data_IF_522012525057
#
_entry.id   IF_522012525057
#
_cell.length_a   1.000
_cell.length_b   1.000
_cell.length_c   1.000
_cell.angle_alpha   90.00
_cell.angle_beta   90.00
_cell.angle_gamma   90.00
#
_symmetry.space_group_name_H-M   'P 1'
#
loop_
_entity.id
_entity.type
_entity.pdbx_description
1 polymer ?
#
# COMPACT_ATOMS: atom_id res chain seq x y z
N UNK A 1 11.44 22.27 -11.59
CA UNK A 1 12.07 21.01 -12.11
C UNK A 1 10.85 20.39 -11.88
N UNK A 2 10.68 19.61 -13.46
CA UNK A 2 9.61 19.43 -13.89
C UNK A 2 8.68 18.02 -12.50
N UNK A 3 7.29 18.34 -12.67
CA UNK A 3 6.07 18.02 -11.82
C UNK A 3 6.32 16.04 -12.16
N UNK A 4 6.91 15.70 -11.64
CA UNK A 4 7.00 13.72 -11.75
C UNK A 4 5.83 13.17 -10.88
N UNK A 5 4.96 12.59 -11.28
CA UNK A 5 3.95 12.11 -10.78
C UNK A 5 3.91 11.67 -9.69
N UNK A 6 2.78 12.71 -8.86
CA UNK A 6 2.45 12.36 -7.64
C UNK A 6 1.44 11.34 -7.45
N UNK A 7 1.23 10.61 -6.72
CA UNK A 7 0.08 9.64 -6.69
C UNK A 7 -1.14 10.72 -6.48
N UNK A 8 -2.39 10.60 -6.65
CA UNK A 8 -3.24 11.28 -6.41
C UNK A 8 -4.97 10.43 -6.71
N UNK A 9 -6.07 10.83 -6.91
CA UNK A 9 -7.38 10.47 -7.30
C UNK A 9 -8.03 9.35 -6.72
N UNK A 10 -8.49 8.24 -7.37
CA UNK A 10 -9.17 6.90 -6.61
C UNK A 10 -8.14 6.04 -7.30
N UNK A 11 -7.69 5.16 -6.63
CA UNK A 11 -6.91 4.24 -6.15
C UNK A 11 -7.62 2.55 -5.93
N UNK A 12 -8.17 1.80 -6.35
CA UNK A 12 -9.00 0.95 -6.12
C UNK A 12 -8.33 -0.02 -5.48
N UNK A 13 -8.58 -0.48 -4.34
CA UNK A 13 -8.10 -2.04 -3.61
C UNK A 13 -8.77 -3.46 -4.49
N UNK A 14 -8.26 -3.60 -5.13
CA UNK A 14 -8.56 -4.84 -6.29
C UNK A 14 -9.05 -5.86 -5.34
N UNK A 15 -10.18 -6.95 -5.45
CA UNK A 15 -10.62 -7.99 -4.93
C UNK A 15 -9.41 -8.99 -5.58
N UNK A 16 -8.98 -9.87 -5.27
CA UNK A 16 -8.74 -11.25 -5.78
C UNK A 16 -9.43 -12.51 -6.11
N UNK A 17 -9.30 -12.57 -7.19
CA UNK A 17 -10.10 -13.82 -8.29
C UNK A 17 -9.68 -14.80 -7.73
N UNK A 18 -10.31 -16.25 -7.06
CA UNK A 18 -9.87 -17.52 -7.28
C UNK A 18 -10.44 -18.17 -7.96
N UNK A 19 -10.17 -19.32 -8.66
CA UNK A 19 -11.13 -20.42 -8.66
C UNK A 19 -11.56 -21.60 -7.72
N UNK A 20 -12.25 -22.28 -8.04
CA UNK A 20 -13.25 -23.34 -6.99
C UNK A 20 -11.88 -23.99 -6.44
N UNK A 21 -10.58 -24.10 -6.97
CA UNK A 21 -9.31 -24.83 -6.34
C UNK A 21 -8.41 -23.96 -5.63
N UNK A 22 -8.54 -22.52 -5.55
CA UNK A 22 -8.20 -21.25 -5.07
C UNK A 22 -6.74 -20.50 -5.33
N UNK A 23 -6.96 -21.60 -6.78
CA UNK A 23 -5.70 -21.00 -7.65
C UNK A 23 -6.34 -19.73 -8.19
N UNK A 24 -5.08 -18.57 -8.23
CA UNK A 24 -5.67 -16.98 -8.92
C UNK A 24 -5.69 -17.37 -9.88
N UNK A 25 -7.23 -16.76 -10.13
CA UNK A 25 -7.86 -16.55 -11.55
C UNK A 25 -7.49 -14.91 -12.59
N UNK A 26 -6.09 -15.27 -13.06
CA UNK A 26 -5.54 -14.36 -13.99
C UNK A 26 -6.50 -13.74 -14.84
N UNK A 27 -7.16 -14.24 -15.52
CA UNK A 27 -7.97 -14.00 -16.42
C UNK A 27 -8.98 -12.87 -15.79
N UNK A 28 -9.80 -13.36 -15.07
CA UNK A 28 -10.62 -12.32 -14.10
C UNK A 28 -10.09 -11.37 -13.66
N UNK A 29 -9.03 -11.47 -13.13
CA UNK A 29 -8.12 -10.52 -12.46
C UNK A 29 -7.66 -9.58 -13.55
N UNK A 30 -7.23 -9.34 -14.91
CA UNK A 30 -6.63 -8.92 -15.86
C UNK A 30 -7.84 -8.28 -16.42
N UNK A 31 -8.60 -9.03 -16.64
CA UNK A 31 -9.68 -8.22 -17.31
C UNK A 31 -10.58 -6.73 -16.10
N UNK A 32 -10.59 -7.28 -14.75
CA UNK A 32 -10.97 -6.59 -13.72
C UNK A 32 -10.11 -5.09 -14.12
N UNK A 33 -8.94 -5.19 -14.16
CA UNK A 33 -7.64 -4.23 -14.04
C UNK A 33 -8.20 -3.77 -15.23
N UNK A 34 -8.14 -4.14 -16.49
CA UNK A 34 -8.42 -3.16 -17.66
C UNK A 34 -9.52 -2.43 -17.12
N UNK A 35 -10.82 -3.06 -17.31
CA UNK A 35 -12.40 -2.33 -17.18
C UNK A 35 -11.95 -1.12 -16.25
N UNK A 36 -11.17 -1.37 -14.88
CA UNK A 36 -11.01 0.03 -14.55
C UNK A 36 -10.41 0.93 -14.75
N UNK A 37 -8.78 0.45 -15.23
CA UNK A 37 -8.04 1.28 -16.17
C UNK A 37 -9.51 2.43 -16.97
N UNK A 38 -10.08 1.58 -18.08
CA UNK A 38 -11.14 1.79 -18.64
C UNK A 38 -12.16 2.52 -18.43
N UNK A 39 -12.04 3.32 -16.72
CA UNK A 39 -12.89 3.90 -16.01
C UNK A 39 -12.18 5.12 -15.58
N UNK A 40 -11.44 5.27 -15.83
CA UNK A 40 -10.46 6.19 -15.46
C UNK A 40 -10.08 6.65 -14.16
N UNK A 41 -9.70 5.22 -13.54
CA UNK A 41 -9.01 5.29 -12.23
C UNK A 41 -7.21 6.15 -12.28
N UNK A 42 -7.13 6.33 -11.25
CA UNK A 42 -5.62 7.06 -11.45
C UNK A 42 -4.39 6.55 -10.65
N UNK A 43 -5.06 4.65 -10.24
CA UNK A 43 -3.89 3.79 -10.30
C UNK A 43 -4.29 2.29 -9.55
N UNK A 44 -3.88 1.29 -9.42
CA UNK A 44 -4.18 -0.13 -9.09
C UNK A 44 -3.37 0.25 -7.72
N UNK A 45 -4.56 -1.03 -7.20
CA UNK A 45 -3.65 -1.34 -5.47
C UNK A 45 -4.32 -2.69 -5.26
N UNK A 46 -3.50 -3.74 -6.05
CA UNK A 46 -3.53 -5.44 -5.11
C UNK A 46 -3.09 -5.48 -4.26
N UNK A 47 -3.53 -6.73 -3.30
CA UNK A 47 -3.46 -6.60 -1.79
C UNK A 47 -3.33 -6.37 -1.17
N UNK A 48 -4.42 -5.47 -1.13
CA UNK A 48 -5.38 -4.52 -0.16
C UNK A 48 -6.10 -5.58 0.93
N UNK A 49 -6.78 -5.10 2.00
CA UNK A 49 -7.59 -5.59 2.40
C UNK A 49 -8.53 -6.30 1.69
N UNK A 50 -9.31 -5.43 0.95
CA UNK A 50 -10.30 -6.44 0.12
C UNK A 50 -9.37 -7.03 -1.08
N UNK A 51 -8.50 -7.52 -1.18
CA UNK A 51 -7.34 -8.19 -2.29
C UNK A 51 -7.39 -9.55 -1.35
N UNK A 52 -8.01 -9.17 -0.45
CA UNK A 52 -7.72 -10.60 0.92
C UNK A 52 -6.11 -11.21 1.04
N UNK A 53 -4.61 -9.98 1.61
CA UNK A 53 -3.26 -10.54 1.15
C UNK A 53 -3.15 -11.44 2.31
N UNK A 54 -3.84 -11.64 3.66
CA UNK A 54 -3.97 -12.04 4.92
C UNK A 54 -4.40 -14.12 4.93
N UNK A 55 -5.00 -14.11 3.32
CA UNK A 55 -5.14 -15.26 2.88
C UNK A 55 -4.44 -16.26 1.91
N UNK A 56 -3.38 -14.81 1.34
CA UNK A 56 -2.61 -15.84 0.24
C UNK A 56 -1.52 -16.06 0.74
N UNK A 57 -0.73 -17.26 0.36
CA UNK A 57 0.36 -17.37 0.16
C UNK A 57 1.77 -16.49 -0.67
N UNK A 58 2.70 -16.88 -0.74
CA UNK A 58 3.86 -16.14 -1.00
C UNK A 58 3.29 -16.17 -3.35
N UNK A 59 3.39 -17.18 -3.46
CA UNK A 59 3.11 -17.52 -4.14
C UNK A 59 1.95 -17.13 -5.38
N UNK A 60 1.01 -17.20 -4.57
CA UNK A 60 -0.32 -16.34 -4.78
C UNK A 60 -0.26 -14.76 -5.25
N UNK A 61 0.35 -14.52 -3.59
CA UNK A 61 0.68 -12.79 -4.07
C UNK A 61 1.13 -12.66 -5.11
N UNK A 62 2.01 -13.13 -5.44
CA UNK A 62 3.31 -12.99 -6.62
C UNK A 62 2.36 -12.83 -7.82
N UNK A 63 1.58 -13.96 -7.72
CA UNK A 63 0.99 -14.24 -9.40
C UNK A 63 -0.28 -13.16 -9.36
N UNK A 64 -0.86 -12.18 -8.03
CA UNK A 64 -1.38 -11.48 -8.16
C UNK A 64 -0.60 -10.31 -8.62
N UNK A 65 0.11 -9.91 -8.00
CA UNK A 65 1.37 -8.52 -8.59
C UNK A 65 1.21 -8.27 -9.75
N UNK A 66 2.15 -9.72 -10.61
CA UNK A 66 2.70 -9.61 -11.57
C UNK A 66 0.92 -9.69 -12.80
N UNK A 67 0.04 -10.24 -12.40
CA UNK A 67 -1.00 -9.81 -13.44
C UNK A 67 -1.51 -8.38 -13.75
N UNK A 68 -1.90 -8.08 -12.09
CA UNK A 68 -1.75 -6.62 -12.61
C UNK A 68 -0.90 -5.39 -12.73
N UNK A 69 -0.16 -5.76 -12.88
CA UNK A 69 1.14 -5.13 -13.17
C UNK A 69 1.72 -5.33 -15.13
N UNK A 70 1.62 -6.20 -15.35
CA UNK A 70 1.07 -6.83 -16.90
C UNK A 70 -0.03 -5.81 -17.43
N UNK A 71 -1.39 -5.98 -16.85
CA UNK A 71 -2.17 -5.45 -16.80
C UNK A 71 -2.48 -4.08 -17.01
N UNK A 72 -1.82 -3.10 -15.90
CA UNK A 72 -1.38 -1.98 -15.92
C UNK A 72 -0.78 -1.48 -17.05
N UNK A 73 -0.04 -2.48 -17.51
CA UNK A 73 0.93 -1.91 -18.64
C UNK A 73 1.54 -0.10 -18.58
N UNK A 74 1.90 0.29 -17.62
CA UNK A 74 2.21 1.51 -17.63
C UNK A 74 0.79 2.51 -17.67
N UNK A 75 -0.06 1.98 -18.18
CA UNK A 75 -1.15 3.23 -18.09
C UNK A 75 -1.60 4.17 -16.51
N UNK A 76 -1.43 3.14 -15.72
CA UNK A 76 -1.58 3.94 -14.08
C UNK A 76 -1.11 3.17 -13.01
N UNK A 77 -0.43 3.86 -11.96
CA UNK A 77 0.45 3.26 -11.47
C UNK A 77 -0.14 1.95 -10.41
N UNK A 78 0.92 1.12 -10.28
CA UNK A 78 0.21 -0.12 -9.79
C UNK A 78 1.19 -0.31 -8.18
N UNK A 79 0.52 0.30 -6.89
CA UNK A 79 0.91 0.46 -5.57
C UNK A 79 0.41 -1.34 -5.17
N UNK A 80 1.64 -2.14 -4.95
CA UNK A 80 1.09 -3.27 -4.16
C UNK A 80 1.98 -3.26 -3.02
N UNK A 81 0.41 -3.62 -2.28
CA UNK A 81 0.66 -4.19 -0.71
C UNK A 81 2.29 -4.96 -0.32
N UNK A 82 2.85 -5.06 0.79
CA UNK A 82 3.50 -5.56 1.34
C UNK A 82 3.05 -5.69 3.31
N UNK A 83 2.75 -6.85 3.25
CA UNK A 83 2.20 -7.68 4.39
C UNK A 83 3.18 -8.65 5.36
N UNK A 84 3.38 -8.43 6.29
CA UNK A 84 4.54 -9.20 6.99
C UNK A 84 4.41 -8.99 8.88
N UNK A 85 4.30 -10.34 9.47
CA UNK A 85 4.79 -9.99 11.01
C UNK A 85 6.50 -9.61 11.00
N UNK A 86 7.22 -9.73 10.17
CA UNK A 86 9.07 -9.77 9.66
C UNK A 86 9.25 -8.83 8.86
N UNK A 87 10.61 -8.10 9.20
CA UNK A 87 10.99 -7.22 8.78
C UNK A 87 11.65 -7.32 7.14
N UNK A 88 12.42 -9.23 7.44
CA UNK A 88 12.45 -9.92 6.60
C UNK A 88 12.09 -10.12 5.11
N UNK A 89 11.03 -10.60 5.50
CA UNK A 89 9.71 -10.95 4.94
C UNK A 89 8.92 -9.43 3.88
N UNK A 90 8.97 -8.66 4.71
CA UNK A 90 8.98 -7.11 3.58
C UNK A 90 9.36 -6.57 2.93
N UNK A 91 11.00 -6.93 3.19
CA UNK A 91 12.16 -6.62 2.66
C UNK A 91 12.10 -7.06 1.55
N UNK A 92 12.01 -8.40 1.39
CA UNK A 92 11.89 -9.51 0.63
C UNK A 92 10.64 -9.40 -0.80
N UNK A 93 9.28 -9.20 0.12
CA UNK A 93 8.41 -8.86 -0.84
C UNK A 93 8.36 -7.59 -1.57
N UNK A 94 8.91 -6.30 -0.55
CA UNK A 94 9.15 -4.95 -1.85
C UNK A 94 10.11 -4.89 -2.93
N UNK A 95 11.34 -5.45 -2.45
CA UNK A 95 12.22 -5.36 -3.40
C UNK A 95 11.30 -6.69 -4.67
N UNK A 96 10.78 -7.78 -4.41
CA UNK A 96 10.47 -8.48 -5.33
C UNK A 96 8.43 -7.60 -6.28
N UNK A 97 8.30 -6.84 -5.96
CA UNK A 97 7.41 -6.16 -6.32
C UNK A 97 7.86 -4.97 -7.30
N UNK A 98 9.26 -4.28 -6.41
CA UNK A 98 9.66 -3.76 -7.42
C UNK A 98 10.17 -4.41 -9.17
N UNK A 99 11.46 -5.44 -8.94
CA UNK A 99 11.56 -6.32 -9.80
C UNK A 99 10.35 -6.89 -10.67
N UNK A 100 9.05 -6.89 -10.41
CA UNK A 100 7.93 -7.49 -11.29
C UNK A 100 7.44 -5.96 -11.82
N UNK A 101 7.64 -4.72 -11.48
CA UNK A 101 7.81 -3.62 -12.18
C UNK A 101 6.08 -3.08 -11.42
N UNK A 102 6.32 -3.14 -10.35
CA UNK A 102 5.44 -2.18 -9.66
C UNK A 102 5.78 -0.65 -9.04
N UNK A 103 4.79 -0.25 -8.77
CA UNK A 103 5.47 1.55 -9.24
C UNK A 103 5.19 2.19 -7.86
N UNK A 104 4.97 1.24 -6.68
CA UNK A 104 4.66 1.45 -5.47
C UNK A 104 4.51 0.76 -4.47
N UNK A 105 5.08 1.11 -3.47
CA UNK A 105 4.59 0.03 -1.93
C UNK A 105 3.85 0.26 -0.89
N UNK A 106 2.85 -0.05 -0.64
CA UNK A 106 1.78 -0.08 0.21
C UNK A 106 2.56 -0.85 1.49
N UNK A 107 2.98 -0.59 2.26
CA UNK A 107 3.67 -0.94 3.47
C UNK A 107 2.55 -0.77 4.76
N UNK A 108 2.71 -2.20 4.69
CA UNK A 108 1.54 -3.16 6.18
C UNK A 108 2.04 -3.53 7.20
N UNK A 109 1.95 -3.22 8.33
CA UNK A 109 2.83 -3.63 9.85
C UNK A 109 1.74 -4.74 10.06
N UNK A 110 2.07 -6.05 10.17
CA UNK A 110 1.13 -6.67 10.86
C UNK A 110 2.36 -7.27 12.40
N UNK A 111 1.74 -7.13 13.35
CA UNK A 111 2.24 -7.60 15.27
C UNK A 111 1.46 -8.64 15.74
N UNK A 112 1.99 -9.32 15.70
CA UNK A 112 1.29 -10.38 17.49
C UNK A 112 1.45 -10.06 18.53
N UNK A 113 3.14 -9.78 19.17
CA UNK A 113 3.38 -8.99 20.22
C UNK A 113 3.32 -7.48 19.76
N UNK A 114 2.90 -7.26 21.36
CA UNK A 114 3.10 -5.26 21.30
C UNK A 114 4.50 -5.00 20.70
N UNK A 115 4.63 -3.78 19.83
CA UNK A 115 5.93 -3.14 19.18
C UNK A 115 6.01 -2.16 19.95
N UNK A 116 7.17 -1.50 20.42
CA UNK A 116 7.63 0.03 20.81
C UNK A 116 7.70 0.89 19.49
N UNK A 117 7.54 2.25 19.63
CA UNK A 117 7.80 3.34 18.34
C UNK A 117 8.98 2.86 17.65
N UNK A 118 10.35 2.69 18.13
CA UNK A 118 11.38 2.26 17.69
C UNK A 118 11.23 1.08 16.75
N UNK A 119 10.18 -0.08 17.22
CA UNK A 119 10.20 -1.39 16.36
C UNK A 119 9.83 -0.75 14.76
N UNK A 120 8.44 -0.30 15.38
CA UNK A 120 7.53 0.26 14.45
C UNK A 120 7.78 0.86 13.45
N UNK A 121 9.11 2.04 13.93
CA UNK A 121 9.89 2.82 12.53
C UNK A 121 10.72 2.23 12.32
N UNK A 122 11.45 0.99 12.71
CA UNK A 122 12.64 0.41 11.91
C UNK A 122 11.77 -0.68 11.09
N UNK A 123 10.72 -1.08 11.12
CA UNK A 123 9.88 -2.13 10.06
C UNK A 123 9.75 -1.42 9.06
N UNK A 124 9.30 -0.07 9.23
CA UNK A 124 9.01 0.87 8.11
C UNK A 124 9.80 1.94 7.30
N UNK A 125 11.37 1.79 7.81
CA UNK A 125 12.29 2.19 7.11
C UNK A 125 13.39 1.26 6.42
N UNK A 126 13.49 0.32 6.78
CA UNK A 126 13.65 -1.10 6.24
C UNK A 126 13.01 -1.45 5.06
N UNK A 127 11.53 -1.60 4.69
CA UNK A 127 10.92 -1.46 3.74
C UNK A 127 11.01 -0.38 2.64
N UNK A 128 11.10 1.23 2.96
CA UNK A 128 11.70 1.90 2.32
C UNK A 128 13.40 2.54 2.03
N UNK A 129 14.05 1.71 2.59
CA UNK A 129 15.62 1.69 2.10
C UNK A 129 15.76 0.40 0.97
N UNK A 130 14.89 -0.53 1.04
CA UNK A 130 15.17 -1.65 0.77
C UNK A 130 14.47 -1.58 -1.31
N UNK A 131 13.99 -0.40 -1.32
CA UNK A 131 13.46 -0.24 -2.71
C UNK A 131 13.61 1.48 -2.95
N UNK A 132 13.66 1.98 -4.43
CA UNK A 132 13.68 3.42 -4.92
C UNK A 132 12.58 3.88 -5.11
N UNK A 133 10.61 2.84 -5.00
CA UNK A 133 9.53 3.08 -5.59
C UNK A 133 9.18 3.98 -4.06
N UNK A 134 8.17 4.53 -3.93
CA UNK A 134 7.90 5.44 -3.38
C UNK A 134 6.77 4.52 -2.32
N UNK A 135 7.29 4.44 -1.05
CA UNK A 135 6.09 4.17 -0.07
C UNK A 135 5.04 4.70 0.30
N UNK A 136 4.17 4.08 0.57
CA UNK A 136 2.55 4.43 1.17
C UNK A 136 2.61 3.21 2.50
N UNK A 137 2.71 4.85 3.55
CA UNK A 137 2.50 4.01 4.96
C UNK A 137 0.90 3.61 4.83
N UNK A 138 0.58 2.51 5.25
CA UNK A 138 -0.56 1.88 5.62
C UNK A 138 -0.83 2.19 7.27
N UNK A 139 -2.28 2.52 7.88
CA UNK A 139 -2.59 2.95 9.15
C UNK A 139 -3.94 2.36 9.53
N UNK A 140 -4.32 1.78 10.67
CA UNK A 140 -5.68 1.39 11.32
C UNK A 140 -5.56 1.18 12.64
N UNK A 141 -5.53 2.39 13.45
CA UNK A 141 -5.05 2.07 15.01
C UNK A 141 -6.71 1.43 15.70
N UNK A 142 -7.75 1.17 14.94
CA UNK A 142 -8.85 0.53 15.09
C UNK A 142 -8.73 -0.89 14.85
N UNK A 143 -7.81 -1.50 14.35
CA UNK A 143 -8.09 -2.79 13.89
C UNK A 143 -6.06 -3.20 14.04
N UNK A 144 -5.45 -2.72 13.65
CA UNK A 144 -3.83 -3.12 14.05
C UNK A 144 -3.44 -3.11 15.42
N UNK A 145 -2.63 -4.44 15.78
CA UNK A 145 -2.34 -4.55 17.20
C UNK A 145 -1.46 -3.34 17.53
N UNK A 146 -0.22 -3.35 16.47
CA UNK A 146 0.42 -2.02 16.53
C UNK A 146 0.72 -0.91 15.34
N UNK A 147 0.33 0.53 15.71
CA UNK A 147 0.34 1.15 15.14
C UNK A 147 0.99 2.60 14.97
N UNK A 148 1.20 3.37 14.20
CA UNK A 148 1.64 4.40 13.83
C UNK A 148 1.30 5.24 15.02
N UNK A 149 1.93 5.83 15.88
CA UNK A 149 1.82 7.22 16.20
C UNK A 149 2.31 8.50 15.90
N UNK A 150 2.07 9.23 15.61
CA UNK A 150 2.16 10.65 15.54
C UNK A 150 3.72 11.58 15.14
N UNK A 151 3.91 11.30 16.42
CA UNK A 151 5.59 11.51 15.98
C UNK A 151 6.27 10.31 15.21
N UNK A 152 6.39 8.70 15.36
CA UNK A 152 6.47 8.17 14.18
C UNK A 152 6.61 8.33 13.16
N UNK A 153 4.75 9.04 12.50
CA UNK A 153 5.43 9.11 11.01
C UNK A 153 5.72 10.56 10.86
N UNK A 154 5.88 11.41 11.54
CA UNK A 154 6.99 12.82 11.52
C UNK A 154 7.88 12.18 11.14
N UNK A 155 8.27 11.45 11.80
CA UNK A 155 9.79 10.81 11.59
C UNK A 155 10.09 10.52 10.37
N UNK A 156 8.91 9.24 10.11
CA UNK A 156 8.79 8.41 8.62
C UNK A 156 8.78 9.49 7.63
N UNK A 157 8.24 10.60 7.94
CA UNK A 157 7.82 11.59 6.81
C UNK A 157 9.20 12.07 5.81
N UNK A 158 10.11 12.42 6.63
CA UNK A 158 11.80 12.46 6.53
C UNK A 158 12.48 11.81 5.83
N UNK A 159 12.13 10.71 5.40
CA UNK A 159 12.71 9.47 4.59
C UNK A 159 12.18 10.07 3.17
N UNK A 160 13.29 9.75 1.71
CA UNK A 160 12.85 10.31 0.77
C UNK A 160 11.77 9.02 0.20
N UNK A 161 12.17 8.01 -0.02
CA UNK A 161 11.05 7.38 -0.14
C UNK A 161 9.98 7.11 0.81
N UNK A 162 9.42 7.52 1.49
CA UNK A 162 8.06 7.69 2.14
C UNK A 162 7.35 8.54 1.66
N UNK A 163 6.65 8.77 0.77
CA UNK A 163 6.07 10.07 0.14
C UNK A 163 4.47 9.96 0.53
N UNK A 164 3.47 9.08 1.10
CA UNK A 164 2.65 8.79 1.09
C UNK A 164 2.35 8.10 2.61
N UNK A 165 0.76 8.44 3.14
CA UNK A 165 0.18 7.41 3.88
C UNK A 165 -1.47 7.20 3.62
N UNK A 166 -1.96 6.02 4.14
CA UNK A 166 -3.09 5.88 3.86
C UNK A 166 -3.69 5.39 5.50
N UNK A 167 -4.80 6.31 5.94
CA UNK A 167 -5.21 5.76 6.73
C UNK A 167 -6.57 5.47 6.17
N UNK A 168 -7.37 3.90 7.05
CA UNK A 168 -8.05 3.12 7.12
C UNK A 168 -9.20 3.06 7.95
N UNK A 169 -8.53 3.86 9.18
CA UNK A 169 -9.72 4.35 10.44
C UNK A 169 -11.33 5.14 9.97
N UNK A 170 -11.82 5.34 11.02
CA UNK A 170 -12.99 6.49 11.22
C UNK A 170 -12.51 7.95 11.54
N UNK A 171 -10.99 8.15 11.91
CA UNK A 171 -10.92 9.35 12.96
C UNK A 171 -10.35 10.23 11.78
N UNK A 172 -10.88 11.11 10.44
CA UNK A 172 -10.49 11.82 9.97
C UNK A 172 -9.81 13.19 10.64
N UNK A 173 -9.81 13.28 11.74
CA UNK A 173 -9.41 14.39 13.20
C UNK A 173 -7.86 14.11 12.76
N UNK A 174 -7.95 12.67 12.78
CA UNK A 174 -6.54 12.09 12.70
C UNK A 174 -5.64 12.86 11.42
N UNK A 175 -6.04 12.64 10.39
CA UNK A 175 -5.99 12.82 8.89
C UNK A 175 -5.56 14.53 9.08
N UNK A 176 -6.21 15.39 9.69
CA UNK A 176 -5.64 16.43 9.66
C UNK A 176 -4.90 16.48 10.83
N UNK A 177 -4.55 16.11 11.74
CA UNK A 177 -3.29 15.76 12.73
C UNK A 177 -1.83 15.98 11.61
N UNK A 178 -2.16 14.63 10.41
CA UNK A 178 -1.04 14.09 10.09
C UNK A 178 -0.94 15.51 9.46
N UNK A 179 -1.19 16.12 8.34
CA UNK A 179 -1.35 17.28 7.41
C UNK A 179 -0.81 18.47 7.98
N UNK A 180 -1.07 18.67 9.03
CA UNK A 180 -0.53 19.53 9.93
C UNK A 180 1.30 19.30 10.40
N UNK A 181 1.13 18.30 10.51
CA UNK A 181 2.44 17.91 10.94
C UNK A 181 3.85 17.26 10.58
N UNK A 182 3.14 17.19 9.10
CA UNK A 182 4.23 16.40 7.75
C UNK A 182 4.17 17.29 7.18
N UNK A 183 3.40 18.94 7.17
CA UNK A 183 3.79 20.13 6.58
C UNK A 183 3.96 20.27 4.81
N UNK A 184 3.40 18.99 4.33
CA UNK A 184 3.24 18.73 3.05
C UNK A 184 4.31 17.39 2.18
N UNK A 185 5.34 17.12 3.39
CA UNK A 185 5.93 15.90 3.19
C UNK A 185 5.62 14.69 3.04
N UNK A 186 4.35 14.33 3.22
CA UNK A 186 3.13 13.22 2.71
C UNK A 186 2.02 12.98 2.21
N UNK A 187 1.73 13.02 1.04
CA UNK A 187 0.59 13.12 0.21
C UNK A 187 -0.09 12.03 1.31
N UNK A 188 -1.46 12.04 1.60
CA UNK A 188 -2.58 11.64 2.49
C UNK A 188 -3.43 10.74 1.37
N UNK A 189 -4.07 9.66 1.74
CA UNK A 189 -5.26 8.78 1.15
C UNK A 189 -5.82 8.70 1.98
N UNK A 190 -6.92 8.22 2.32
CA UNK A 190 -8.02 7.48 2.91
C UNK A 190 -8.79 6.16 2.10
N UNK A 191 -9.10 5.75 2.82
CA UNK A 191 -10.17 4.32 3.21
C UNK A 191 -11.78 5.05 2.72
N UNK A 192 -12.79 3.82 2.43
CA UNK A 192 -13.70 4.01 2.57
C UNK A 192 -14.37 4.69 3.96
N UNK A 193 -13.87 4.60 5.00
CA UNK A 193 -14.37 4.46 6.35
C UNK A 193 -14.18 6.43 6.44
N UNK A 194 -13.86 6.95 5.52
CA UNK A 194 -13.84 8.45 5.55
C UNK A 194 -14.75 9.12 4.39
N UNK A 195 -15.79 9.69 4.69
CA UNK A 195 -16.10 10.77 3.90
C UNK A 195 -15.49 11.34 2.74
N UNK A 196 -15.27 10.74 1.68
CA UNK A 196 -14.37 11.52 0.51
C UNK A 196 -14.99 13.12 0.34
N UNK A 197 -14.47 13.80 -0.57
CA UNK A 197 -14.56 15.04 -0.63
C UNK A 197 -15.24 14.92 -2.23
N UNK A 198 -16.61 15.21 -2.71
CA UNK A 198 -17.21 15.34 -3.51
C UNK A 198 -16.87 16.38 -4.97
#
# INVERSE_FOLDING_TARGET
MAEADNLHGVLPYLATPVTAAGAIDTEVLGRLSEHLIGRGVHGLVPLGSTGEFAYLDHDRRETVVRCVVEAAAGRVPVIAGVAATTTADAVAQARRWRAMGADGILAILEAYFPLRDDGVEAYFTAIADATDLPVTLYTNPNFQRADLSLPVIDRLSRHANIRYIKDASTNTGRLLSILNRTEGRLGVFAASAHITAA
#
